data_IF_007219207125
#
_entry.id   IF_007219207125
#
_cell.length_a   1.000
_cell.length_b   1.000
_cell.length_c   1.000
_cell.angle_alpha   90.00
_cell.angle_beta   90.00
_cell.angle_gamma   90.00
#
_symmetry.space_group_name_H-M   'P 1'
#
loop_
_entity.id
_entity.type
_entity.pdbx_description
1 polymer ?
#
# COMPACT_ATOMS: atom_id res chain seq x y z
N UNK A 1 30.97 19.07 -60.70
CA UNK A 1 30.12 18.96 -59.18
C UNK A 1 28.71 18.95 -60.25
N UNK A 2 28.30 17.51 -59.98
CA UNK A 2 28.19 16.36 -59.12
C UNK A 2 28.13 14.99 -59.73
N UNK A 3 28.64 14.11 -59.46
CA UNK A 3 28.72 12.65 -59.40
C UNK A 3 27.87 11.77 -58.69
N UNK A 4 26.83 11.51 -58.85
CA UNK A 4 25.73 10.17 -58.15
C UNK A 4 25.96 9.67 -58.81
N UNK A 5 26.42 8.73 -58.99
CA UNK A 5 26.42 7.23 -59.01
C UNK A 5 26.03 6.74 -57.38
N UNK A 6 25.02 5.95 -57.25
CA UNK A 6 25.31 4.31 -56.68
C UNK A 6 23.72 4.32 -56.67
N UNK A 7 23.51 2.78 -57.60
CA UNK A 7 22.30 1.90 -57.42
C UNK A 7 22.72 0.87 -56.14
N UNK A 8 21.97 1.12 -55.19
CA UNK A 8 21.84 -0.42 -53.78
C UNK A 8 20.37 -0.83 -54.46
N UNK A 9 20.05 -1.74 -55.03
CA UNK A 9 19.13 -2.85 -55.25
C UNK A 9 20.38 -3.56 -54.48
N UNK A 10 18.80 -4.10 -53.27
CA UNK A 10 19.20 -5.61 -52.38
C UNK A 10 18.90 -5.33 -50.87
N UNK A 11 18.35 -6.11 -50.88
CA UNK A 11 17.74 -6.94 -49.40
C UNK A 11 17.18 -5.74 -48.27
N UNK A 12 16.24 -6.12 -48.11
CA UNK A 12 14.99 -5.90 -46.52
C UNK A 12 15.88 -6.99 -45.24
N UNK A 13 16.20 -6.15 -44.34
CA UNK A 13 16.23 -7.32 -43.26
C UNK A 13 15.80 -6.06 -42.14
N UNK A 14 14.50 -6.59 -41.49
CA UNK A 14 14.06 -6.31 -40.19
C UNK A 14 14.22 -4.92 -39.49
N UNK A 15 13.21 -4.12 -39.47
CA UNK A 15 12.99 -3.20 -38.17
C UNK A 15 12.14 -4.47 -37.42
N UNK A 16 13.07 -5.17 -36.82
CA UNK A 16 12.30 -5.25 -35.56
C UNK A 16 11.71 -4.17 -34.38
N UNK A 17 10.72 -3.94 -34.95
CA UNK A 17 9.06 -3.62 -34.02
C UNK A 17 10.06 -4.08 -32.55
N UNK A 18 10.47 -3.48 -31.51
CA UNK A 18 10.40 -3.38 -30.15
C UNK A 18 8.70 -2.80 -29.89
N UNK A 19 8.59 -4.19 -29.84
CA UNK A 19 7.26 -4.12 -29.18
C UNK A 19 7.37 -4.87 -27.78
N UNK A 20 7.99 -4.16 -27.06
CA UNK A 20 7.50 -4.30 -25.54
C UNK A 20 6.45 -4.39 -25.27
N UNK A 21 5.87 -5.72 -24.48
CA UNK A 21 5.05 -6.08 -24.19
C UNK A 21 4.61 -5.41 -22.82
N UNK A 22 4.42 -3.79 -22.93
CA UNK A 22 4.16 -2.56 -21.60
C UNK A 22 2.87 -3.56 -20.66
N UNK A 23 2.80 -5.38 -20.42
CA UNK A 23 2.09 -5.55 -19.74
C UNK A 23 2.27 -4.87 -18.31
N UNK A 24 1.21 -3.66 -17.60
CA UNK A 24 1.48 -2.70 -16.60
C UNK A 24 1.62 -3.77 -15.53
N UNK A 25 2.69 -3.96 -14.32
CA UNK A 25 2.64 -4.78 -13.36
C UNK A 25 1.77 -5.17 -12.84
N UNK A 26 1.00 -5.93 -12.50
CA UNK A 26 0.01 -6.25 -11.53
C UNK A 26 0.08 -5.69 -9.87
N UNK A 27 -0.64 -4.89 -9.81
CA UNK A 27 -0.73 -4.10 -8.41
C UNK A 27 -0.55 -5.67 -7.64
N UNK A 28 0.68 -5.61 -6.68
CA UNK A 28 0.74 -6.80 -6.02
C UNK A 28 -0.42 -6.07 -4.34
N UNK A 29 -0.73 -4.69 -4.29
CA UNK A 29 -0.76 -4.58 -2.97
C UNK A 29 -2.31 -3.29 -3.17
N UNK A 30 -3.05 -3.52 -2.36
CA UNK A 30 -4.41 -2.09 -2.65
C UNK A 30 -3.74 -1.60 -1.46
N UNK A 31 -3.18 -0.39 -2.19
CA UNK A 31 -3.61 1.25 -1.41
C UNK A 31 -4.56 1.83 -1.00
N UNK A 32 -5.59 1.61 -2.02
CA UNK A 32 -6.74 2.27 -1.87
C UNK A 32 -6.47 4.20 -1.64
N UNK A 33 -7.14 4.88 -0.57
CA UNK A 33 -6.61 6.31 -0.43
C UNK A 33 -5.76 6.54 0.61
N UNK A 34 -5.09 5.24 1.09
CA UNK A 34 -4.34 5.85 2.20
C UNK A 34 -3.34 6.55 2.00
N UNK A 35 -2.54 6.76 0.92
CA UNK A 35 -1.55 7.73 0.53
C UNK A 35 -2.46 9.42 0.60
N UNK A 36 -3.68 9.81 -0.10
CA UNK A 36 -4.39 10.97 0.09
C UNK A 36 -4.38 10.93 1.91
N UNK A 37 -4.69 9.85 2.29
CA UNK A 37 -4.93 10.41 3.87
C UNK A 37 -3.65 10.72 4.61
N UNK A 38 -2.60 9.86 4.21
CA UNK A 38 -1.34 10.17 4.69
C UNK A 38 -0.97 11.70 4.30
N UNK A 39 -1.48 12.23 2.92
CA UNK A 39 -1.30 13.49 2.88
C UNK A 39 -1.59 14.93 4.04
N UNK A 40 -2.87 14.07 3.60
CA UNK A 40 -4.37 15.37 4.73
C UNK A 40 -3.18 14.87 6.07
N UNK A 41 -3.06 14.13 6.81
CA UNK A 41 -2.54 14.13 8.09
C UNK A 41 -1.51 15.05 8.43
N UNK A 42 -0.49 15.29 7.22
CA UNK A 42 0.65 16.07 7.40
C UNK A 42 0.24 17.13 7.04
N UNK A 43 -0.37 17.74 5.96
CA UNK A 43 -0.62 19.02 5.69
C UNK A 43 -1.59 20.03 6.43
N UNK A 44 -2.31 19.17 6.42
CA UNK A 44 -3.97 19.36 7.62
C UNK A 44 -4.04 18.80 8.97
N UNK A 45 -3.06 19.50 9.93
CA UNK A 45 -3.19 18.92 11.33
C UNK A 45 -4.51 18.92 11.96
N UNK A 46 -4.94 17.75 12.26
CA UNK A 46 -6.47 17.76 12.95
C UNK A 46 -7.33 17.37 11.86
N UNK A 47 -6.85 17.43 10.52
CA UNK A 47 -8.52 17.57 9.27
C UNK A 47 -8.74 15.75 9.66
N UNK A 48 -7.67 15.38 9.89
CA UNK A 48 -7.53 13.72 9.56
C UNK A 48 -7.68 12.29 11.04
N UNK A 49 -8.87 13.01 12.08
CA UNK A 49 -9.39 12.52 13.32
C UNK A 49 -8.86 11.14 13.61
N UNK A 50 -9.05 10.21 14.54
CA UNK A 50 -9.19 8.66 14.59
C UNK A 50 -9.97 8.09 13.86
N UNK A 51 -11.45 8.95 14.00
CA UNK A 51 -12.76 8.43 13.76
C UNK A 51 -12.78 8.40 12.39
N UNK A 52 -12.26 9.88 11.49
CA UNK A 52 -11.90 9.41 9.89
C UNK A 52 -10.89 8.53 9.26
N UNK A 53 -9.52 8.38 10.01
CA UNK A 53 -8.55 7.36 10.05
C UNK A 53 -9.14 5.97 9.72
N UNK A 54 -9.99 5.34 10.87
CA UNK A 54 -10.49 4.01 10.91
C UNK A 54 -11.62 4.22 9.86
N UNK A 55 -12.38 5.09 9.33
CA UNK A 55 -12.95 4.83 8.37
C UNK A 55 -12.84 4.25 6.76
N UNK A 56 -11.67 5.30 6.83
CA UNK A 56 -11.30 5.32 5.71
C UNK A 56 -10.27 4.37 5.28
N UNK A 57 -9.34 3.87 6.50
CA UNK A 57 -8.47 2.23 6.66
C UNK A 57 -9.48 1.18 6.58
N UNK A 58 -10.41 1.53 6.79
CA UNK A 58 -11.41 -0.10 6.94
C UNK A 58 -12.25 -0.20 5.48
N UNK A 59 -12.75 1.25 4.72
CA UNK A 59 -12.82 0.68 3.64
C UNK A 59 -12.18 0.25 2.50
N UNK A 60 -10.83 0.75 2.88
CA UNK A 60 -9.68 0.33 1.72
C UNK A 60 -9.56 -1.63 1.97
N UNK A 61 -9.78 -2.06 3.20
CA UNK A 61 -9.49 -2.92 3.16
C UNK A 61 -10.94 -4.12 2.73
N UNK A 62 -11.50 -3.52 3.08
CA UNK A 62 -13.14 -3.95 2.48
C UNK A 62 -12.84 -4.00 1.02
N UNK A 63 -12.76 -2.98 0.42
CA UNK A 63 -11.93 -2.71 -1.52
C UNK A 63 -11.35 -3.73 -2.07
N UNK A 64 -10.02 -3.82 -1.08
CA UNK A 64 -9.20 -5.05 -1.65
C UNK A 64 -9.49 -6.37 -1.11
N UNK A 65 -10.22 -6.76 -0.12
CA UNK A 65 -11.02 -7.89 -0.13
C UNK A 65 -12.01 -8.38 -1.22
N UNK A 66 -12.79 -7.09 -1.92
CA UNK A 66 -13.77 -7.30 -2.49
C UNK A 66 -12.93 -7.78 -4.01
N UNK A 67 -12.07 -7.01 -3.99
CA UNK A 67 -11.07 -7.30 -5.52
C UNK A 67 -10.18 -8.37 -5.25
N UNK A 68 -10.10 -9.61 -4.63
CA UNK A 68 -8.97 -10.55 -4.41
C UNK A 68 -7.45 -9.56 -4.43
N UNK A 69 -7.43 -8.78 -3.52
CA UNK A 69 -6.25 -8.18 -3.60
C UNK A 69 -6.21 -8.03 -2.50
N UNK A 70 -4.18 -7.83 -2.22
CA UNK A 70 -4.34 -7.98 -0.72
C UNK A 70 -3.94 -6.35 -0.24
N UNK A 71 -4.59 -6.11 1.01
CA UNK A 71 -4.39 -5.02 1.61
C UNK A 71 -3.04 -4.20 1.74
N UNK A 72 -2.28 -3.50 1.65
CA UNK A 72 -0.84 -2.92 1.37
C UNK A 72 -0.41 -3.58 3.06
N UNK A 73 0.71 -3.73 3.19
CA UNK A 73 1.67 -3.97 4.55
C UNK A 73 1.62 -2.05 5.31
N UNK A 74 1.22 -2.24 6.52
CA UNK A 74 1.01 -1.25 7.98
C UNK A 74 -0.22 -0.95 8.08
N UNK A 75 -1.12 -1.31 6.99
CA UNK A 75 -2.53 -0.76 7.47
C UNK A 75 -3.22 -0.94 8.48
N UNK A 76 -2.73 -2.28 8.52
CA UNK A 76 -3.72 -3.03 9.53
C UNK A 76 -3.04 -2.28 10.50
N UNK A 77 -1.72 -2.22 10.80
CA UNK A 77 -1.34 -1.31 12.28
C UNK A 77 -1.69 -0.30 12.23
N UNK A 78 -1.65 0.55 11.17
CA UNK A 78 -2.57 2.20 11.47
C UNK A 78 -3.81 2.11 12.13
N UNK A 79 -4.30 0.78 11.61
CA UNK A 79 -5.92 0.68 11.75
C UNK A 79 -6.11 0.56 13.51
N UNK A 80 -5.36 -0.58 14.28
CA UNK A 80 -4.66 -0.84 14.88
C UNK A 80 -4.52 0.19 16.39
N UNK A 81 -3.62 1.34 16.04
CA UNK A 81 -3.23 2.72 16.30
C UNK A 81 -4.18 3.28 16.38
N UNK A 82 -5.42 3.30 15.77
CA UNK A 82 -6.03 4.38 15.67
C UNK A 82 -7.10 3.85 16.87
N UNK A 83 -7.43 2.73 16.87
CA UNK A 83 -8.65 2.06 17.68
C UNK A 83 -7.67 1.85 19.09
N UNK A 84 -6.65 1.82 19.02
CA UNK A 84 -6.02 2.03 20.77
C UNK A 84 -6.05 3.76 21.09
N UNK A 85 -5.95 4.61 20.57
CA UNK A 85 -6.44 5.98 20.82
C UNK A 85 -7.80 6.09 21.15
N UNK A 86 -8.53 5.76 20.58
CA UNK A 86 -9.91 5.28 20.42
C UNK A 86 -10.72 4.85 21.86
N UNK A 87 -9.38 4.02 22.77
CA UNK A 87 -9.27 3.09 23.77
C UNK A 87 -10.35 1.56 23.31
N UNK A 88 -10.30 1.82 22.12
CA UNK A 88 -10.71 0.39 21.95
C UNK A 88 -9.53 -0.82 21.55
N UNK A 89 -9.23 -1.46 22.69
CA UNK A 89 -8.02 -1.90 22.94
C UNK A 89 -8.04 -3.65 22.23
N UNK A 90 -9.74 -4.19 22.10
CA UNK A 90 -10.37 -5.39 21.41
C UNK A 90 -9.86 -4.90 20.04
N UNK A 91 -10.48 -4.18 19.29
CA UNK A 91 -10.12 -4.09 18.04
C UNK A 91 -8.26 -3.25 17.80
N UNK A 92 -7.72 -2.71 18.51
CA UNK A 92 -6.76 -2.68 18.52
C UNK A 92 -5.77 -3.88 18.04
N UNK A 93 -5.76 -4.54 19.13
CA UNK A 93 -5.26 -6.15 19.39
C UNK A 93 -5.33 -7.06 18.31
N UNK A 94 -6.66 -7.22 17.79
CA UNK A 94 -6.88 -7.95 16.62
C UNK A 94 -6.70 -7.16 15.42
N UNK A 95 -6.09 -6.06 14.84
CA UNK A 95 -5.82 -5.71 13.82
C UNK A 95 -4.11 -5.59 13.73
N UNK A 96 -3.39 -5.51 14.64
CA UNK A 96 -2.04 -5.36 15.53
C UNK A 96 -1.56 -7.64 14.63
N UNK A 97 -2.69 -8.31 15.49
CA UNK A 97 -2.31 -9.72 15.11
C UNK A 97 -2.77 -9.87 13.86
N UNK A 98 -3.75 -9.55 12.80
CA UNK A 98 -3.95 -9.43 11.31
C UNK A 98 -2.71 -9.39 10.59
N UNK A 99 -2.05 -7.89 11.02
CA UNK A 99 -0.33 -7.48 10.63
C UNK A 99 -0.08 -8.57 10.36
N UNK A 100 0.71 -8.91 11.58
CA UNK A 100 1.83 -9.64 11.66
C UNK A 100 1.80 -11.48 11.37
N UNK A 101 0.19 -11.64 11.21
CA UNK A 101 -0.47 -12.50 9.88
C UNK A 101 -0.20 -12.70 8.85
N UNK A 102 -0.43 -11.45 7.82
CA UNK A 102 -0.29 -10.95 6.35
C UNK A 102 1.22 -10.75 5.85
N UNK A 103 1.85 -10.38 6.95
CA UNK A 103 3.37 -9.32 7.25
C UNK A 103 4.18 -10.45 8.37
N UNK A 104 4.81 -10.79 8.18
CA UNK A 104 5.94 -11.50 9.40
C UNK A 104 6.81 -11.00 9.70
N UNK A 105 7.18 -10.06 8.45
CA UNK A 105 8.67 -9.27 8.42
C UNK A 105 8.24 -8.02 9.64
N UNK A 106 6.71 -7.89 10.09
CA UNK A 106 6.39 -6.56 10.58
C UNK A 106 6.37 -7.10 12.03
N UNK A 107 6.75 -8.55 12.57
CA UNK A 107 6.62 -8.94 13.85
C UNK A 107 7.22 -8.55 15.32
N UNK A 108 8.31 -7.79 14.68
CA UNK A 108 8.78 -7.38 16.14
C UNK A 108 8.79 -5.99 16.33
N UNK A 109 8.37 -5.10 15.37
CA UNK A 109 7.41 -3.91 15.11
C UNK A 109 5.94 -4.13 16.08
N UNK A 110 5.20 -4.88 15.61
CA UNK A 110 3.71 -5.27 16.37
C UNK A 110 3.97 -5.86 17.55
N UNK A 111 4.41 -7.06 18.18
CA UNK A 111 4.78 -7.20 18.82
C UNK A 111 5.17 -6.34 20.16
N UNK A 112 6.27 -5.22 19.92
CA UNK A 112 6.51 -4.56 20.47
C UNK A 112 5.39 -3.52 20.98
N UNK A 113 4.27 -2.95 19.87
CA UNK A 113 3.25 -2.32 19.94
C UNK A 113 1.76 -2.90 21.14
N UNK A 114 1.97 -4.91 20.96
CA UNK A 114 1.46 -5.30 21.45
C UNK A 114 1.82 -5.11 22.85
N UNK A 115 2.60 -5.14 23.42
CA UNK A 115 3.53 -5.40 24.74
C UNK A 115 3.31 -3.74 25.40
N UNK A 116 3.89 -2.73 24.69
CA UNK A 116 3.14 -1.24 25.14
C UNK A 116 1.57 -0.83 25.01
N UNK A 117 0.85 -1.43 24.59
CA UNK A 117 -0.59 -1.49 24.72
C UNK A 117 -1.26 -2.35 25.90
N UNK A 118 -0.54 -3.49 26.39
CA UNK A 118 -0.67 -4.35 27.62
C UNK A 118 -0.25 -4.01 28.39
N UNK A 119 0.89 -3.13 29.06
CA UNK A 119 1.52 -1.72 29.99
C UNK A 119 0.78 -1.17 30.33
N UNK A 120 -0.08 -0.04 29.18
CA UNK A 120 -0.81 0.94 29.17
C UNK A 120 -1.87 0.14 29.74
N UNK A 121 -2.74 -0.42 29.78
CA UNK A 121 -3.93 -1.29 30.42
C UNK A 121 -3.90 -1.48 31.70
N UNK A 122 -2.50 -1.82 32.27
CA UNK A 122 -2.51 -2.10 33.62
C UNK A 122 -1.55 -0.80 34.28
N UNK A 123 -1.86 0.60 33.74
CA UNK A 123 -1.89 1.60 34.47
C UNK A 123 -2.58 2.62 34.83
#
# INVERSE_FOLDING_TARGET
>A
MSIHKLSVAGAGLALMLLTGCAQQPKQLYHWGDYENLLYIMYTEPGAADPDMQIQKLTADIQQAHAKDLRIAPGIHAHLGYMYALKGNMASAKAEFIKEKQLYPESAIFIDGMLQRMEKGMDS
#
